data_IF_148357819740
#
_entry.id   IF_148357819740
#
_cell.length_a   1.000
_cell.length_b   1.000
_cell.length_c   1.000
_cell.angle_alpha   90.00
_cell.angle_beta   90.00
_cell.angle_gamma   90.00
#
_symmetry.space_group_name_H-M   'P 1'
#
loop_
_entity.id
_entity.type
_entity.pdbx_description
1 polymer ?
#
# COMPACT_ATOMS: atom_id res chain seq x y z
N UNK A 1 -7.76 12.25 0.43
CA UNK A 1 -8.49 11.60 -1.17
C UNK A 1 -8.86 10.40 -1.69
N UNK A 2 -7.48 9.78 -1.43
CA UNK A 2 -7.70 8.35 -1.60
C UNK A 2 -8.22 7.40 -0.60
N UNK A 3 -8.13 7.78 0.50
CA UNK A 3 -9.11 7.07 1.67
C UNK A 3 -10.46 7.05 1.43
N UNK A 4 -10.78 8.27 1.02
CA UNK A 4 -12.68 8.27 0.36
C UNK A 4 -13.10 7.85 -0.79
N UNK A 5 -12.44 7.28 -1.47
CA UNK A 5 -12.30 6.71 -2.99
C UNK A 5 -12.20 5.41 -3.06
N UNK A 6 -11.94 4.78 -1.86
CA UNK A 6 -11.43 3.23 -1.85
C UNK A 6 -12.65 2.83 -1.18
N UNK A 7 -12.83 3.63 0.14
CA UNK A 7 -14.32 2.84 1.21
C UNK A 7 -15.44 2.59 0.09
N UNK A 8 -15.52 3.52 -0.65
CA UNK A 8 -17.43 2.87 -1.21
C UNK A 8 -17.34 1.78 -3.03
N UNK A 9 -15.68 1.95 -3.13
CA UNK A 9 -15.44 1.18 -4.68
C UNK A 9 -14.93 -0.72 -4.32
N UNK A 10 -16.48 -1.36 -4.49
CA UNK A 10 -16.09 -3.10 -4.39
C UNK A 10 -14.87 -3.55 -5.57
N UNK A 11 -14.59 -2.43 -6.24
CA UNK A 11 -13.37 -3.22 -7.31
C UNK A 11 -12.39 -2.36 -7.23
N UNK A 12 -11.05 -2.63 -7.54
CA UNK A 12 -9.88 -2.07 -8.02
C UNK A 12 -9.85 -0.81 -9.16
N UNK A 13 -9.30 -0.14 -8.69
CA UNK A 13 -9.47 1.12 -9.21
C UNK A 13 -8.06 1.31 -9.99
N UNK A 14 -7.57 1.86 -11.07
CA UNK A 14 -6.05 2.14 -11.55
C UNK A 14 -5.88 3.66 -10.82
N UNK A 15 -5.08 4.73 -10.35
CA UNK A 15 -5.25 5.62 -10.08
C UNK A 15 -3.13 6.16 -10.49
N UNK A 16 -3.40 6.98 -11.65
CA UNK A 16 -2.26 7.43 -12.10
C UNK A 16 -1.88 8.45 -11.60
N UNK A 17 -0.52 8.54 -10.94
CA UNK A 17 0.41 10.22 -10.38
C UNK A 17 0.55 10.84 -11.78
N UNK A 18 0.84 12.37 -11.08
CA UNK A 18 1.07 13.48 -12.31
C UNK A 18 2.61 12.60 -12.87
N UNK A 19 2.95 13.04 -13.78
CA UNK A 19 4.16 12.61 -15.00
C UNK A 19 5.42 13.18 -14.37
N UNK A 20 5.35 14.51 -13.72
CA UNK A 20 6.67 15.03 -13.15
C UNK A 20 7.23 14.21 -11.59
N UNK A 21 6.29 13.68 -11.27
CA UNK A 21 6.61 12.24 -9.73
C UNK A 21 7.18 10.98 -10.04
N UNK A 22 6.25 10.12 -10.19
CA UNK A 22 6.18 8.86 -10.18
C UNK A 22 5.66 8.37 -11.72
N UNK A 23 5.15 9.06 -12.67
CA UNK A 23 4.08 9.03 -13.89
C UNK A 23 4.12 7.18 -13.97
N UNK A 24 3.53 6.75 -12.76
CA UNK A 24 3.03 5.13 -12.55
C UNK A 24 2.09 5.16 -12.13
N UNK A 25 1.28 3.67 -12.58
CA UNK A 25 0.13 3.54 -12.12
C UNK A 25 -0.59 2.79 -11.37
N UNK A 26 -1.06 2.63 -10.30
CA UNK A 26 -1.39 2.10 -9.40
C UNK A 26 -2.95 1.21 -9.50
N UNK A 27 -2.54 -0.34 -8.84
CA UNK A 27 -4.25 -0.70 -8.36
C UNK A 27 -4.28 -0.81 -6.71
N UNK A 28 -5.28 -0.02 -7.46
CA UNK A 28 -5.76 0.11 -5.36
C UNK A 28 -6.96 -0.23 -5.10
N UNK A 29 -7.19 -1.35 -4.45
CA UNK A 29 -8.46 -1.57 -3.64
C UNK A 29 -8.77 -1.38 -2.37
N UNK A 30 -9.58 -1.50 -1.71
CA UNK A 30 -10.34 -1.01 -0.13
C UNK A 30 -9.35 -2.64 0.47
N UNK A 31 -8.54 -2.80 1.67
CA UNK A 31 -8.04 -3.62 2.05
C UNK A 31 -9.32 -4.46 2.57
N UNK A 32 -10.09 -3.84 2.83
CA UNK A 32 -11.11 -5.15 3.99
C UNK A 32 -11.83 -5.79 2.68
N UNK A 33 -12.00 -5.42 1.52
CA UNK A 33 -13.05 -6.09 0.43
C UNK A 33 -11.72 -6.90 -0.49
N UNK A 34 -10.52 -7.24 -0.27
CA UNK A 34 -9.94 -7.84 -0.75
C UNK A 34 -10.31 -9.36 -1.29
N UNK A 35 -10.10 -10.19 -2.12
CA UNK A 35 -10.62 -11.09 -2.58
C UNK A 35 -9.12 -12.08 -2.83
N UNK A 36 -8.86 -13.39 -2.59
CA UNK A 36 -7.78 -13.98 -3.37
C UNK A 36 -7.36 -14.29 -4.67
N UNK A 37 -8.93 -13.89 -5.32
CA UNK A 37 -8.67 -13.41 -7.12
C UNK A 37 -8.04 -11.91 -7.53
N UNK A 38 -8.49 -11.27 -6.20
CA UNK A 38 -8.36 -10.19 -6.62
C UNK A 38 -6.74 -9.73 -6.12
N UNK A 39 -6.34 -10.50 -5.90
CA UNK A 39 -4.52 -10.05 -5.04
C UNK A 39 -3.97 -11.12 -5.88
N UNK A 40 -4.14 -12.35 -6.55
CA UNK A 40 -4.04 -12.92 -8.03
C UNK A 40 -3.75 -11.82 -9.26
N UNK A 41 -5.14 -11.26 -9.32
CA UNK A 41 -4.72 -10.10 -10.64
C UNK A 41 -3.65 -8.87 -9.99
N UNK A 42 -3.84 -8.13 -8.56
CA UNK A 42 -2.80 -7.73 -8.38
C UNK A 42 -1.24 -8.24 -8.81
N UNK A 43 -1.26 -9.23 -8.16
CA UNK A 43 0.40 -9.67 -8.29
C UNK A 43 1.18 -9.70 -9.70
N UNK A 44 -0.18 -10.48 -10.46
CA UNK A 44 -0.18 -10.77 -12.30
C UNK A 44 0.09 -9.14 -12.86
N UNK A 45 -0.39 -8.50 -12.86
CA UNK A 45 -0.49 -7.02 -12.96
C UNK A 45 0.40 -6.22 -12.73
N UNK A 46 0.81 -6.41 -11.30
CA UNK A 46 1.64 -5.34 -10.74
C UNK A 46 2.78 -5.82 -10.83
N UNK A 47 3.77 -4.91 -10.12
CA UNK A 47 5.29 -5.06 -10.08
C UNK A 47 5.48 -6.14 -9.03
N UNK A 48 4.63 -7.14 -8.32
CA UNK A 48 4.22 -8.28 -7.08
C UNK A 48 4.77 -7.86 -5.78
N UNK A 49 5.45 -6.37 -5.55
CA UNK A 49 5.20 -5.59 -4.47
C UNK A 49 3.94 -5.26 -4.64
N UNK A 50 3.21 -5.76 -3.11
CA UNK A 50 1.66 -5.43 -2.40
C UNK A 50 2.03 -4.38 -1.43
N UNK A 51 1.52 -2.99 -1.19
CA UNK A 51 1.18 -2.69 -0.10
C UNK A 51 0.16 -2.30 0.14
N UNK A 52 -0.52 -1.75 1.37
CA UNK A 52 -1.39 -1.40 1.95
C UNK A 52 -0.73 -0.18 3.13
N UNK A 53 -1.57 0.85 2.61
CA UNK A 53 -1.72 2.06 3.29
C UNK A 53 -2.55 2.11 4.59
N UNK A 54 -2.32 2.33 6.10
CA UNK A 54 -2.69 2.94 6.86
C UNK A 54 -2.52 3.93 7.61
N UNK A 55 -3.44 4.39 8.86
CA UNK A 55 -3.30 5.69 9.62
C UNK A 55 -1.98 5.51 10.78
N UNK A 56 -0.95 5.90 10.74
CA UNK A 56 -0.48 6.28 12.02
C UNK A 56 -0.89 5.67 13.53
N UNK A 57 -1.77 5.56 13.82
CA UNK A 57 -2.33 5.12 14.79
C UNK A 57 -3.12 3.74 15.11
N UNK A 58 -2.70 3.36 13.75
CA UNK A 58 -3.15 1.76 13.55
C UNK A 58 -1.57 1.19 13.73
N UNK A 59 -0.37 1.90 13.15
CA UNK A 59 0.74 1.33 12.63
C UNK A 59 0.97 1.21 14.24
N UNK A 60 0.95 2.21 15.07
CA UNK A 60 1.47 2.62 16.75
C UNK A 60 0.56 1.31 17.28
N UNK A 61 -1.05 1.09 17.01
CA UNK A 61 -1.49 0.12 17.76
C UNK A 61 -1.10 -1.38 17.42
N UNK A 62 -0.41 -1.41 16.10
CA UNK A 62 0.88 -3.10 15.49
C UNK A 62 2.03 -2.58 15.91
N UNK A 63 2.31 -2.06 16.64
CA UNK A 63 3.72 -1.75 17.02
C UNK A 63 4.78 -2.06 15.54
N UNK A 64 4.14 -1.19 14.46
CA UNK A 64 4.57 -1.29 12.88
C UNK A 64 5.92 0.13 12.79
N UNK A 65 7.20 0.21 13.71
CA UNK A 65 8.23 0.60 12.97
C UNK A 65 8.77 0.79 12.05
N UNK A 66 8.93 2.55 11.75
CA UNK A 66 9.52 2.44 10.21
C UNK A 66 10.31 1.36 9.74
N UNK A 67 10.91 1.25 8.88
CA UNK A 67 12.13 0.20 8.42
C UNK A 67 13.46 1.31 8.73
N UNK A 68 13.51 2.32 7.96
CA UNK A 68 14.55 3.37 8.00
C UNK A 68 13.85 4.58 8.83
N UNK A 69 15.09 4.88 9.53
CA UNK A 69 14.87 6.37 10.08
C UNK A 69 14.34 8.09 8.97
N UNK A 70 13.81 8.42 9.28
CA UNK A 70 13.50 9.56 8.20
C UNK A 70 14.71 10.80 7.97
N UNK A 71 15.81 10.16 8.64
CA UNK A 71 17.04 11.17 8.11
C UNK A 71 17.57 10.11 7.28
N UNK A 72 17.32 8.80 7.36
CA UNK A 72 18.81 7.53 6.45
C UNK A 72 18.01 6.68 5.32
N UNK A 73 16.88 7.40 5.53
CA UNK A 73 15.85 7.40 4.11
C UNK A 73 16.37 7.98 2.62
N UNK A 74 17.24 7.30 1.82
CA UNK A 74 17.62 7.70 0.72
C UNK A 74 16.90 7.68 -0.48
N UNK A 75 15.43 6.82 -0.19
CA UNK A 75 14.65 6.98 -1.30
C UNK A 75 14.67 8.22 -2.05
N UNK A 76 14.25 8.57 -3.51
CA UNK A 76 14.27 9.59 -4.07
C UNK A 76 12.64 10.29 -3.91
N UNK A 77 11.96 9.53 -3.29
CA UNK A 77 10.68 10.26 -2.92
C UNK A 77 9.77 10.35 -1.40
N UNK A 78 11.07 9.62 -0.87
CA UNK A 78 10.83 9.15 0.63
C UNK A 78 9.93 8.43 1.33
N UNK A 79 9.49 7.42 0.59
CA UNK A 79 8.30 6.66 0.84
C UNK A 79 8.70 5.98 2.41
N UNK A 80 7.44 6.18 2.86
CA UNK A 80 8.03 5.73 4.58
C UNK A 80 7.04 4.42 4.53
N UNK A 81 8.78 3.12 4.48
CA UNK A 81 8.23 2.01 4.20
C UNK A 81 8.48 1.65 5.89
N UNK A 82 7.40 0.79 6.35
CA UNK A 82 7.77 0.14 7.96
C UNK A 82 8.28 -0.94 7.68
N UNK A 83 8.53 -1.53 8.37
CA UNK A 83 9.15 -3.19 8.82
C UNK A 83 7.94 -3.92 7.75
N UNK A 84 8.71 -5.09 7.05
CA UNK A 84 7.75 -5.33 6.37
C UNK A 84 7.16 -7.15 6.80
N UNK A 85 5.45 -6.71 6.98
CA UNK A 85 5.34 -8.35 7.95
C UNK A 85 4.87 -9.15 7.00
N UNK A 86 4.81 -10.49 7.13
CA UNK A 86 3.94 -11.17 6.52
C UNK A 86 2.96 -11.90 7.27
N UNK A 87 1.65 -12.50 6.67
CA UNK A 87 0.55 -12.29 7.72
C UNK A 87 0.44 -14.12 7.52
N UNK A 88 0.35 -14.54 8.87
CA UNK A 88 0.37 -16.11 8.71
C UNK A 88 -1.17 -16.10 8.68
N UNK A 89 -2.22 -15.04 8.34
CA UNK A 89 -4.03 -15.09 8.45
C UNK A 89 -4.24 -14.02 7.40
N UNK A 90 -4.47 -13.98 5.71
CA UNK A 90 -4.38 -12.87 5.03
C UNK A 90 -5.05 -11.56 5.64
N UNK A 91 -3.94 -10.85 5.79
CA UNK A 91 -4.32 -9.47 5.78
C UNK A 91 -3.01 -8.54 5.88
N UNK A 92 -2.70 -8.26 4.70
CA UNK A 92 -1.54 -8.16 4.19
C UNK A 92 -1.64 -6.04 4.74
N UNK A 93 -0.25 -5.96 4.57
CA UNK A 93 0.06 -4.48 5.63
C UNK A 93 1.66 -4.04 4.79
N UNK A 94 1.89 -3.52 4.15
CA UNK A 94 3.35 -2.69 4.03
C UNK A 94 3.01 -1.72 2.97
N UNK A 95 3.80 -0.22 3.58
CA UNK A 95 2.92 1.00 3.01
C UNK A 95 3.46 1.36 1.20
N UNK A 96 3.06 2.42 1.06
CA UNK A 96 3.36 2.96 -0.54
C UNK A 96 2.89 4.22 0.49
#
# INVERSE_FOLDING_TARGET
FLHLLTVFILQYVIVVDDEDRENEGDLIMAASKVTPEAMAFIVRHGTGIVCVSMKEDDLERLELPLMVTTKENEEKLRTAFTVSVVCIFIRCYCFL
#
